data_IF_644174072930
#
_entry.id   IF_644174072930
#
_cell.length_a   1.000
_cell.length_b   1.000
_cell.length_c   1.000
_cell.angle_alpha   90.00
_cell.angle_beta   90.00
_cell.angle_gamma   90.00
#
_symmetry.space_group_name_H-M   'P 1'
#
loop_
_entity.id
_entity.type
_entity.pdbx_description
1 polymer ?
#
# COMPACT_ATOMS: atom_id res chain seq x y z
N UNK A 1 11.32 1.97 -19.52
CA UNK A 1 10.99 1.39 -18.25
C UNK A 1 9.40 0.88 -17.75
N UNK A 2 8.92 -0.21 -17.82
CA UNK A 2 7.81 -0.50 -17.64
C UNK A 2 7.12 0.18 -16.53
N UNK A 3 5.96 0.50 -16.19
CA UNK A 3 5.51 1.43 -14.94
C UNK A 3 4.62 -0.12 -14.18
N UNK A 4 4.80 -0.25 -12.69
CA UNK A 4 4.13 -1.04 -11.88
C UNK A 4 3.50 -0.37 -10.79
N UNK A 5 2.32 -1.00 -11.15
CA UNK A 5 1.29 -0.03 -9.83
C UNK A 5 1.06 -0.89 -8.98
N UNK A 6 1.47 -1.33 -7.65
CA UNK A 6 1.03 -2.15 -6.35
C UNK A 6 0.00 -1.45 -5.78
N UNK A 7 -1.33 -1.64 -5.43
CA UNK A 7 -2.36 -0.76 -4.62
C UNK A 7 -2.80 -1.58 -4.12
N UNK A 8 -2.29 -0.69 -2.44
CA UNK A 8 -2.61 -1.62 -0.93
C UNK A 8 -3.45 -0.95 -0.28
N UNK A 9 -4.64 -1.72 0.03
CA UNK A 9 -5.74 -1.41 0.88
C UNK A 9 -5.78 -1.69 2.08
N UNK A 10 -5.43 -1.06 3.31
CA UNK A 10 -4.68 -1.00 4.19
C UNK A 10 -5.65 -1.10 5.57
N UNK A 11 -5.70 -2.30 6.23
CA UNK A 11 -6.81 -2.90 7.71
C UNK A 11 -5.67 -2.77 8.70
N UNK A 12 -6.17 -2.85 9.51
CA UNK A 12 -5.80 -2.69 10.96
C UNK A 12 -4.69 -3.74 11.19
N UNK A 13 -4.78 -5.31 10.33
CA UNK A 13 -3.76 -6.09 11.03
C UNK A 13 -3.13 -6.78 9.87
N UNK A 14 -4.00 -6.44 8.78
CA UNK A 14 -3.47 -7.16 7.68
C UNK A 14 -4.17 -5.99 6.54
N UNK A 15 -3.33 -6.00 5.21
CA UNK A 15 -3.38 -5.07 3.61
C UNK A 15 -3.79 -5.84 2.32
N UNK A 16 -4.99 -5.91 1.74
CA UNK A 16 -4.89 -6.22 0.31
C UNK A 16 -4.56 -5.62 -0.77
N UNK A 17 -3.76 -6.27 -1.32
CA UNK A 17 -2.43 -6.06 -2.54
C UNK A 17 -2.70 -6.34 -4.15
N UNK A 18 -3.26 -5.42 -4.97
CA UNK A 18 -3.46 -5.84 -6.13
C UNK A 18 -2.40 -5.06 -7.25
N UNK A 19 -1.55 -5.94 -7.97
CA UNK A 19 -0.19 -5.51 -8.63
C UNK A 19 -1.02 -5.37 -10.33
N UNK A 20 -0.62 -4.14 -11.00
CA UNK A 20 -0.95 -3.94 -12.24
C UNK A 20 0.01 -3.49 -13.80
N UNK A 21 -0.07 -3.56 -14.62
CA UNK A 21 1.09 -2.97 -15.14
C UNK A 21 0.55 -2.01 -15.80
N UNK A 22 1.50 -1.07 -17.02
CA UNK A 22 0.93 0.34 -17.30
C UNK A 22 -0.46 0.33 -18.32
N UNK A 23 -0.26 -1.03 -18.74
CA UNK A 23 -1.72 -0.89 -19.89
C UNK A 23 -2.92 -1.47 -18.93
N UNK A 24 -2.83 -1.40 -17.12
CA UNK A 24 -4.10 -1.53 -16.73
C UNK A 24 -4.60 -3.34 -16.49
N UNK A 25 -3.53 -3.83 -17.05
CA UNK A 25 -3.70 -5.55 -16.66
C UNK A 25 -3.36 -5.82 -15.40
N UNK A 26 -3.89 -7.19 -14.65
CA UNK A 26 -3.33 -7.26 -13.28
C UNK A 26 -2.03 -8.21 -13.27
N UNK A 27 -1.34 -8.19 -13.17
CA UNK A 27 -0.01 -9.03 -13.53
C UNK A 27 -0.02 -9.77 -11.70
N UNK A 28 -0.68 -9.57 -10.86
CA UNK A 28 -1.00 -10.55 -9.89
C UNK A 28 -2.34 -9.93 -9.25
N UNK A 29 -3.49 -11.03 -8.97
CA UNK A 29 -4.80 -10.55 -8.08
C UNK A 29 -4.49 -10.42 -6.92
N UNK A 30 -5.65 -9.52 -6.59
CA UNK A 30 -5.40 -9.26 -4.74
C UNK A 30 -5.17 -10.42 -4.29
N UNK A 31 -4.36 -9.89 -3.29
CA UNK A 31 -3.71 -10.89 -2.13
C UNK A 31 -3.54 -10.21 -0.81
N UNK A 32 -3.79 -11.40 0.47
CA UNK A 32 -3.76 -10.97 1.18
C UNK A 32 -1.94 -10.95 1.66
N UNK A 33 -1.77 -9.50 2.86
CA UNK A 33 -0.32 -9.72 3.33
C UNK A 33 -1.14 -9.14 5.04
N UNK A 34 -0.39 -10.18 5.59
CA UNK A 34 -0.06 -9.46 7.61
C UNK A 34 0.77 -8.86 7.91
N UNK A 35 0.39 -7.87 8.92
CA UNK A 35 1.70 -6.65 9.18
C UNK A 35 3.02 -6.97 9.99
N UNK A 36 3.47 -7.98 9.44
CA UNK A 36 4.45 -8.81 10.02
C UNK A 36 5.50 -8.90 9.24
N UNK A 37 6.67 -8.62 9.91
CA UNK A 37 8.06 -8.46 9.62
C UNK A 37 8.31 -9.32 8.47
N UNK A 38 8.04 -10.52 8.56
CA UNK A 38 8.00 -11.81 7.56
C UNK A 38 7.46 -11.35 6.42
N UNK A 39 6.00 -11.06 6.76
CA UNK A 39 5.27 -11.24 5.04
C UNK A 39 5.67 -9.48 4.51
N UNK A 40 6.15 -8.24 5.63
CA UNK A 40 6.07 -7.32 4.47
C UNK A 40 7.77 -7.18 3.79
N UNK A 41 8.47 -8.07 4.59
CA UNK A 41 10.01 -8.30 3.93
C UNK A 41 9.28 -9.31 2.44
N UNK A 42 8.67 -10.23 2.68
CA UNK A 42 7.95 -11.13 1.26
C UNK A 42 7.26 -10.18 0.13
N UNK A 43 6.69 -9.21 0.79
CA UNK A 43 6.01 -8.64 -0.33
C UNK A 43 7.10 -7.14 -0.80
N UNK A 44 7.96 -6.63 -0.29
CA UNK A 44 9.12 -5.86 -0.83
C UNK A 44 9.70 -6.74 -1.67
N UNK A 45 10.59 -7.61 -1.48
CA UNK A 45 11.09 -8.86 -2.10
C UNK A 45 10.40 -9.42 -3.34
N UNK A 46 8.93 -8.93 -3.48
CA UNK A 46 8.14 -10.06 -4.48
C UNK A 46 8.42 -8.37 -5.75
N UNK A 47 7.76 -7.21 -4.99
CA UNK A 47 7.73 -6.32 -6.05
C UNK A 47 9.39 -5.87 -6.26
N UNK A 48 10.51 -6.05 -5.65
CA UNK A 48 11.86 -5.42 -6.04
C UNK A 48 11.69 -6.60 -7.32
N UNK A 49 11.50 -7.87 -7.27
CA UNK A 49 11.58 -8.64 -7.68
C UNK A 49 10.81 -8.54 -9.80
N UNK A 50 10.18 -7.72 -9.50
CA UNK A 50 9.00 -7.57 -10.77
C UNK A 50 9.86 -6.63 -11.62
N UNK A 51 9.80 -6.81 -12.98
CA UNK A 51 10.63 -6.03 -14.44
C UNK A 51 9.65 -4.91 -14.99
N UNK A 52 10.07 -3.78 -13.99
CA UNK A 52 9.76 -2.36 -13.85
C UNK A 52 10.24 -1.64 -12.68
N UNK A 53 9.57 -0.09 -13.17
CA UNK A 53 9.83 0.75 -12.13
C UNK A 53 8.42 0.45 -10.95
N UNK A 54 8.48 0.29 -9.99
CA UNK A 54 7.25 -0.31 -9.13
C UNK A 54 7.24 0.85 -8.08
N UNK A 55 5.89 1.55 -8.23
CA UNK A 55 5.40 2.33 -7.07
C UNK A 55 4.15 1.92 -6.18
N UNK A 56 4.12 1.78 -4.70
CA UNK A 56 3.34 1.47 -4.16
C UNK A 56 1.94 2.67 -3.74
N UNK A 57 1.12 2.54 -3.74
CA UNK A 57 -0.20 3.53 -3.71
C UNK A 57 -0.67 3.20 -2.37
N UNK A 58 -1.33 3.91 -1.65
CA UNK A 58 -2.50 3.61 -0.35
C UNK A 58 -2.60 4.85 -0.18
N UNK A 59 -4.11 4.72 0.28
CA UNK A 59 -5.23 5.15 0.72
C UNK A 59 -5.17 6.20 2.00
N UNK A 60 -5.51 7.18 2.28
CA UNK A 60 -5.33 7.95 3.11
C UNK A 60 -6.45 8.05 3.93
N UNK A 61 -7.41 6.81 4.26
CA UNK A 61 -8.31 6.58 4.86
C UNK A 61 -8.40 6.59 6.83
N UNK A 62 -7.27 5.71 7.13
CA UNK A 62 -6.98 5.96 8.60
C UNK A 62 -5.53 5.84 9.31
N UNK A 63 -5.49 5.59 10.45
CA UNK A 63 -4.06 5.87 11.18
C UNK A 63 -3.05 4.98 10.09
N UNK A 64 -3.63 3.35 10.37
CA UNK A 64 -3.05 2.45 9.87
C UNK A 64 -2.22 2.08 8.57
N UNK A 65 -2.09 2.88 7.72
CA UNK A 65 -1.36 3.14 6.58
C UNK A 65 -0.18 3.87 6.43
N UNK A 66 0.06 4.65 7.83
CA UNK A 66 1.22 5.15 8.32
C UNK A 66 2.34 4.54 8.72
N UNK A 67 2.19 3.32 9.34
CA UNK A 67 3.26 2.32 9.78
C UNK A 67 3.67 1.39 9.08
N UNK A 68 2.81 1.13 8.14
CA UNK A 68 2.41 0.12 7.12
C UNK A 68 3.94 1.13 5.57
N UNK A 69 3.37 2.59 5.39
CA UNK A 69 4.15 2.89 4.65
C UNK A 69 5.70 3.10 4.83
N UNK A 70 5.47 3.35 6.38
CA UNK A 70 7.10 3.53 7.05
C UNK A 70 8.01 2.04 6.85
N UNK A 71 7.13 1.26 7.17
CA UNK A 71 7.65 -0.16 6.83
C UNK A 71 8.07 -0.66 5.53
N UNK A 72 7.46 -0.34 4.53
CA UNK A 72 7.69 -0.49 2.98
C UNK A 72 8.90 0.88 2.46
N UNK A 73 8.67 1.80 3.12
CA UNK A 73 9.68 2.99 2.68
C UNK A 73 11.26 2.78 3.04
N UNK A 74 11.33 1.84 4.15
CA UNK A 74 12.50 1.62 4.99
C UNK A 74 12.91 0.39 4.33
N UNK A 75 12.43 -0.28 3.42
CA UNK A 75 13.21 -1.19 2.38
C UNK A 75 13.09 -1.06 0.96
N UNK A 76 13.26 0.83 0.70
CA UNK A 76 13.57 0.87 -0.58
C UNK A 76 12.68 0.87 -2.01
N UNK A 77 11.02 1.15 -1.15
CA UNK A 77 9.87 1.03 -1.74
C UNK A 77 9.63 2.40 -2.33
N UNK A 78 9.19 3.17 -3.03
CA UNK A 78 8.43 4.01 -3.71
C UNK A 78 7.13 4.23 -2.78
N UNK A 79 6.72 4.79 -2.20
CA UNK A 79 5.17 5.23 -1.88
C UNK A 79 4.81 6.18 -2.04
N UNK A 80 3.23 6.71 -2.37
CA UNK A 80 2.57 7.38 -2.79
C UNK A 80 1.39 7.22 -1.89
N UNK A 81 1.01 7.98 -0.98
CA UNK A 81 -0.39 8.38 -0.03
C UNK A 81 -1.42 8.89 -0.68
N UNK A 82 -2.37 8.51 -1.18
CA UNK A 82 -3.48 9.79 -1.78
C UNK A 82 -4.29 9.48 -1.09
N UNK A 83 -5.28 10.97 -1.93
CA UNK A 83 -6.32 11.29 -0.52
C UNK A 83 -7.27 10.93 -0.87
N UNK A 84 -8.43 10.32 0.28
CA UNK A 84 -9.17 9.36 0.07
C UNK A 84 -10.11 10.09 -0.65
N UNK A 85 -10.78 11.24 -0.95
CA UNK A 85 -11.83 12.13 -1.63
C UNK A 85 -11.15 12.11 -2.82
N UNK A 86 -9.71 12.10 -2.94
CA UNK A 86 -9.48 12.15 -4.72
C UNK A 86 -9.54 10.73 -5.32
N UNK A 87 -9.32 9.21 -4.95
CA UNK A 87 -9.74 8.33 -4.82
C UNK A 87 -10.85 7.81 -4.81
N UNK A 88 -11.78 8.16 -4.41
CA UNK A 88 -13.41 8.49 -4.46
C UNK A 88 -13.88 8.36 -5.59
N UNK A 89 -13.29 9.94 -5.92
CA UNK A 89 -13.64 10.39 -7.28
C UNK A 89 -13.36 9.30 -7.90
N UNK A 90 -12.10 9.19 -8.34
CA UNK A 90 -11.85 8.02 -9.50
C UNK A 90 -12.43 6.90 -9.65
N UNK A 91 -12.82 6.40 -8.10
CA UNK A 91 -13.62 4.94 -7.82
C UNK A 91 -14.63 5.43 -8.74
N UNK A 92 -15.32 6.33 -8.44
CA UNK A 92 -16.79 7.03 -9.04
C UNK A 92 -17.13 7.03 -10.42
N UNK A 93 -16.02 7.49 -11.17
CA UNK A 93 -15.56 7.64 -12.74
C UNK A 93 -15.59 6.41 -13.35
N UNK A 94 -14.90 5.17 -12.71
CA UNK A 94 -14.01 4.06 -13.51
C UNK A 94 -14.80 3.15 -13.38
N UNK A 95 -15.05 3.33 -11.74
CA UNK A 95 -15.30 1.68 -11.10
C UNK A 95 -16.47 1.90 -10.85
N UNK A 96 -17.53 1.33 -11.70
CA UNK A 96 -19.48 1.39 -11.00
C UNK A 96 -19.52 0.21 -10.37
N UNK A 97 -20.10 0.44 -8.77
CA UNK A 97 -20.48 -0.34 -8.07
C UNK A 97 -20.10 -1.15 -6.82
N UNK A 98 -20.77 -1.72 -6.22
CA UNK A 98 -19.74 -3.12 -5.00
C UNK A 98 -18.39 -2.55 -4.65
N UNK A 99 -18.54 -2.52 -3.33
CA UNK A 99 -17.69 -2.21 -2.48
C UNK A 99 -17.17 -3.99 -1.90
N UNK A 100 -15.90 -3.82 -2.08
CA UNK A 100 -15.28 -5.37 -1.93
C UNK A 100 -14.08 -5.03 -1.10
N UNK A 101 -13.08 -5.46 -0.53
CA UNK A 101 -11.86 -5.45 -0.48
C UNK A 101 -11.00 -5.59 -1.30
N UNK A 102 -11.28 -6.88 -2.03
CA UNK A 102 -11.12 -6.87 -3.53
C UNK A 102 -10.54 -5.91 -4.79
N UNK A 103 -11.70 -5.43 -4.65
CA UNK A 103 -11.87 -3.87 -5.54
C UNK A 103 -11.19 -2.84 -5.05
N UNK A 104 -11.20 -2.36 -3.77
CA UNK A 104 -10.55 -1.25 -3.19
C UNK A 104 -8.85 -1.42 -3.97
N UNK A 105 -8.44 -2.88 -3.74
CA UNK A 105 -6.93 -2.34 -3.95
C UNK A 105 -6.74 -2.29 -5.44
N UNK A 106 -7.83 -3.00 -6.30
CA UNK A 106 -7.60 -3.24 -7.79
C UNK A 106 -7.81 -1.23 -8.05
N UNK A 107 -8.71 -0.79 -7.21
CA UNK A 107 -9.08 0.91 -7.85
C UNK A 107 -7.25 1.45 -7.33
N UNK A 108 -7.11 0.92 -6.32
CA UNK A 108 -5.51 1.76 -5.79
C UNK A 108 -4.90 1.55 -6.65
N UNK A 109 -4.58 0.52 -7.35
CA UNK A 109 -3.36 0.01 -8.76
C UNK A 109 -3.74 0.92 -9.77
N UNK A 110 -5.13 0.78 -10.07
CA UNK A 110 -5.77 1.58 -11.21
C UNK A 110 -5.38 2.91 -11.15
N UNK A 111 -5.43 3.58 -10.10
CA UNK A 111 -5.10 4.91 -9.99
C UNK A 111 -3.82 5.63 -10.33
N UNK A 112 -3.21 4.75 -9.44
CA UNK A 112 -1.26 4.51 -9.67
C UNK A 112 -0.86 4.61 -10.95
N UNK A 113 -1.58 3.66 -11.85
CA UNK A 113 -1.37 3.62 -13.46
C UNK A 113 -1.88 5.07 -14.12
N UNK A 114 -3.20 5.47 -13.98
CA UNK A 114 -3.93 6.32 -14.37
C UNK A 114 -3.17 7.84 -14.14
N UNK A 115 -2.60 7.71 -12.90
CA UNK A 115 -2.38 9.32 -12.29
C UNK A 115 -0.52 9.44 -12.30
N UNK A 116 -0.03 8.50 -12.69
CA UNK A 116 1.38 7.99 -12.61
C UNK A 116 2.50 9.34 -12.47
N UNK A 117 2.36 9.59 -13.62
CA UNK A 117 3.04 11.33 -13.83
C UNK A 117 2.98 12.59 -12.67
N UNK A 118 1.66 12.05 -11.68
CA UNK A 118 1.25 13.09 -10.94
C UNK A 118 1.56 11.98 -9.14
N UNK A 119 1.95 11.17 -9.19
CA UNK A 119 2.00 10.89 -8.00
C UNK A 119 3.64 11.27 -7.00
N UNK A 120 3.07 11.62 -6.04
CA UNK A 120 3.84 12.54 -5.15
C UNK A 120 4.97 11.70 -4.33
N UNK A 121 6.08 11.31 -4.21
CA UNK A 121 6.57 10.17 -2.95
C UNK A 121 6.18 10.42 -1.93
N UNK A 122 5.35 10.01 -0.97
CA UNK A 122 5.51 10.18 0.32
C UNK A 122 6.41 10.41 1.35
N UNK A 123 6.69 12.03 2.09
CA UNK A 123 8.24 12.21 3.19
C UNK A 123 7.49 11.95 4.51
N UNK A 124 8.25 11.51 5.05
CA UNK A 124 7.97 11.42 6.71
C UNK A 124 8.48 12.81 6.97
N UNK A 125 7.26 14.03 7.58
CA UNK A 125 7.90 15.10 7.82
C UNK A 125 8.87 14.96 9.61
N UNK A 126 9.80 16.05 9.39
CA UNK A 126 11.00 15.59 10.63
C UNK A 126 10.44 15.53 11.83
N UNK A 127 9.13 15.92 11.88
CA UNK A 127 8.87 16.46 13.30
C UNK A 127 7.93 15.24 13.58
N UNK A 128 7.84 14.49 13.09
CA UNK A 128 6.57 12.94 13.26
C UNK A 128 7.21 12.07 13.08
N UNK A 129 8.64 11.63 12.61
CA UNK A 129 9.59 10.75 12.49
C UNK A 129 9.49 10.10 13.47
N UNK A 130 10.01 10.46 14.60
CA UNK A 130 10.11 10.11 15.34
C UNK A 130 8.79 9.31 16.46
N UNK A 131 7.69 9.90 16.55
CA UNK A 131 6.38 9.26 16.49
C UNK A 131 6.03 8.20 15.75
N UNK A 132 6.44 8.55 14.63
CA UNK A 132 5.84 7.36 13.37
C UNK A 132 6.65 5.55 13.87
N UNK A 133 7.80 6.43 13.89
CA UNK A 133 8.89 4.99 14.26
C UNK A 133 8.16 4.35 15.29
N UNK A 134 7.80 5.31 16.71
CA UNK A 134 7.13 4.31 18.01
C UNK A 134 6.34 3.82 17.61
N UNK A 135 5.15 4.72 16.95
CA UNK A 135 3.83 4.00 16.84
C UNK A 135 4.35 2.71 15.91
N UNK A 136 4.93 2.61 14.98
CA UNK A 136 4.87 1.28 14.58
C UNK A 136 5.98 0.38 15.39
N UNK A 137 6.48 0.97 16.23
CA UNK A 137 7.22 -0.57 16.96
C UNK A 137 6.16 -1.03 17.77
N UNK A 138 5.31 -0.38 18.22
CA UNK A 138 4.18 0.02 19.19
C UNK A 138 3.06 -1.02 18.10
N UNK A 139 3.08 -1.34 17.36
CA UNK A 139 2.08 -1.33 16.54
C UNK A 139 2.66 -3.24 16.31
N UNK A 140 3.63 -3.34 16.15
CA UNK A 140 4.43 -4.39 15.56
C UNK A 140 4.66 -5.35 16.30
N UNK A 141 4.68 -4.72 17.52
CA UNK A 141 4.96 -5.59 19.35
C UNK A 141 3.92 -5.94 19.66
N UNK A 142 2.76 -5.13 19.77
CA UNK A 142 1.05 -5.57 20.20
C UNK A 142 0.97 -6.85 19.24
N UNK A 143 0.88 -6.55 17.84
CA UNK A 143 0.65 -7.96 17.26
C UNK A 143 1.61 -9.02 17.46
N UNK A 144 2.51 -9.22 17.49
CA UNK A 144 3.54 -9.85 17.72
C UNK A 144 3.43 -10.48 19.32
N UNK A 145 2.90 -10.31 20.12
CA UNK A 145 2.09 -10.65 21.43
C UNK A 145 0.68 -11.40 21.27
N UNK A 146 -0.05 -10.86 20.36
CA UNK A 146 -1.05 -11.55 19.90
C UNK A 146 -0.52 -12.81 19.32
N UNK A 147 -0.25 -13.06 18.76
CA UNK A 147 0.19 -14.05 17.84
C UNK A 147 1.11 -15.08 18.45
N UNK A 148 1.59 -14.84 19.70
CA UNK A 148 2.06 -15.54 20.64
C UNK A 148 1.17 -16.41 22.08
N UNK A 149 0.16 -15.57 22.13
CA UNK A 149 -0.70 -15.67 23.46
C UNK A 149 -1.95 -16.34 22.11
N UNK A 150 -2.05 -16.64 21.04
CA UNK A 150 -3.05 -17.24 19.98
C UNK A 150 -2.54 -19.05 19.68
#
# INVERSE_FOLDING_TARGET
>A
MTCISAGVDVSKNRSTVCIMDQDGKVIMRPFLVWHSTEELDFLADTLKRLNGEVRVIMESTSVYQYPIALQLKERGLFISIVNAYEMKQFANIDFRGGKTDKKDSRTIASYGISYWNKLVEWQIPKDTYFNLDLLNRTYMNAKKHRQIIL
#
